data_IF_013115150187
#
_entry.id   IF_013115150187
#
_cell.length_a   1.000
_cell.length_b   1.000
_cell.length_c   1.000
_cell.angle_alpha   90.00
_cell.angle_beta   90.00
_cell.angle_gamma   90.00
#
_symmetry.space_group_name_H-M   'P 1'
#
loop_
_entity.id
_entity.type
_entity.pdbx_description
1 polymer ?
#
# COMPACT_ATOMS: atom_id res chain seq x y z
N UNK A 1 -20.16 37.81 52.66
CA UNK A 1 -21.57 37.74 52.66
C UNK A 1 -22.40 36.57 51.97
N UNK A 2 -23.63 36.51 52.84
CA UNK A 2 -24.47 35.20 52.12
C UNK A 2 -24.39 34.67 50.14
N UNK A 3 -24.88 33.45 50.87
CA UNK A 3 -25.82 32.25 49.67
C UNK A 3 -27.09 32.54 50.21
N UNK A 4 -28.06 32.69 48.84
CA UNK A 4 -28.40 31.25 48.53
C UNK A 4 -28.79 31.18 47.27
N UNK A 5 -28.94 29.91 46.46
CA UNK A 5 -29.73 28.47 46.55
C UNK A 5 -31.19 28.70 46.07
N UNK A 6 -31.58 27.93 44.73
CA UNK A 6 -32.90 27.27 44.51
C UNK A 6 -32.56 26.74 42.76
N UNK A 7 -32.63 25.56 42.61
CA UNK A 7 -33.60 24.45 43.46
C UNK A 7 -35.31 24.26 42.77
N UNK A 8 -35.39 23.94 40.97
CA UNK A 8 -36.73 23.79 40.69
C UNK A 8 -36.76 22.02 40.21
N UNK A 9 -37.52 21.25 40.60
CA UNK A 9 -37.81 20.08 40.25
C UNK A 9 -38.94 20.02 39.70
N UNK A 10 -39.74 19.31 38.47
CA UNK A 10 -41.02 18.98 38.86
C UNK A 10 -40.45 17.71 37.62
N UNK A 11 -40.52 16.46 37.47
CA UNK A 11 -41.98 15.15 37.93
C UNK A 11 -42.69 15.56 36.25
N UNK A 12 -42.17 14.39 35.32
CA UNK A 12 -42.97 13.22 35.73
C UNK A 12 -44.59 12.88 34.73
N UNK A 13 -44.41 11.83 34.15
CA UNK A 13 -45.50 10.74 33.42
C UNK A 13 -45.04 10.42 32.00
N UNK A 14 -44.67 9.47 32.41
CA UNK A 14 -45.35 7.80 31.95
C UNK A 14 -45.58 8.02 29.99
N UNK A 15 -44.82 6.69 29.83
CA UNK A 15 -45.23 5.87 28.24
C UNK A 15 -46.61 5.32 28.14
N UNK A 16 -47.28 5.95 26.99
CA UNK A 16 -48.31 4.66 26.50
C UNK A 16 -48.02 4.33 25.44
N UNK A 17 -47.99 2.60 25.86
CA UNK A 17 -48.27 1.35 24.92
C UNK A 17 -49.44 1.49 23.58
N UNK A 18 -48.76 1.03 22.64
CA UNK A 18 -49.40 0.14 21.78
C UNK A 18 -49.37 -0.98 21.30
N UNK A 19 -49.94 -1.69 21.83
CA UNK A 19 -49.97 -3.53 21.71
C UNK A 19 -51.12 -3.62 20.21
N UNK A 20 -50.52 -4.27 19.13
CA UNK A 20 -51.78 -4.70 18.40
C UNK A 20 -51.17 -5.90 17.67
N UNK A 21 -51.55 -7.25 18.20
CA UNK A 21 -51.50 -8.33 17.82
C UNK A 21 -52.95 -9.10 17.11
N UNK A 22 -52.95 -9.60 16.04
CA UNK A 22 -54.31 -10.39 15.55
C UNK A 22 -54.24 -10.02 14.61
N UNK A 23 -54.31 -10.57 13.08
CA UNK A 23 -55.14 -11.34 12.35
C UNK A 23 -54.17 -12.61 11.73
N UNK A 24 -54.55 -13.62 12.49
CA UNK A 24 -54.46 -15.29 11.64
C UNK A 24 -55.51 -15.42 10.83
N UNK A 25 -55.59 -15.60 9.58
CA UNK A 25 -56.50 -16.50 8.89
C UNK A 25 -55.86 -17.65 8.14
N UNK A 26 -56.31 -18.65 8.11
CA UNK A 26 -56.16 -19.68 7.59
C UNK A 26 -56.79 -19.78 6.40
N UNK A 27 -55.85 -20.35 5.28
CA UNK A 27 -56.60 -20.78 4.15
C UNK A 27 -55.69 -21.76 3.70
N UNK A 28 -56.27 -23.40 3.33
CA UNK A 28 -55.97 -24.09 2.90
C UNK A 28 -56.23 -24.43 1.80
N UNK A 29 -55.53 -24.30 0.84
CA UNK A 29 -55.18 -24.40 -0.99
C UNK A 29 -54.18 -25.54 -1.15
N UNK A 30 -54.61 -27.08 -0.82
CA UNK A 30 -53.56 -27.50 -1.73
C UNK A 30 -53.40 -27.24 -3.18
N UNK A 31 -51.79 -27.50 -3.22
CA UNK A 31 -51.78 -26.78 -4.77
C UNK A 31 -50.15 -27.74 -4.69
N UNK A 32 -50.13 -29.63 -5.41
CA UNK A 32 -49.02 -30.22 -5.82
C UNK A 32 -48.63 -29.86 -6.87
N UNK A 33 -47.44 -29.11 -6.56
CA UNK A 33 -46.25 -28.57 -7.98
C UNK A 33 -45.00 -29.43 -7.72
N UNK A 34 -44.89 -30.23 -8.52
CA UNK A 34 -43.40 -31.16 -8.46
C UNK A 34 -42.10 -29.78 -8.50
N UNK A 35 -41.57 -30.23 -7.37
CA UNK A 35 -40.27 -29.26 -7.30
C UNK A 35 -39.41 -30.45 -8.17
N UNK A 36 -39.13 -29.89 -9.48
CA UNK A 36 -37.62 -30.52 -9.74
C UNK A 36 -36.89 -29.66 -9.39
N UNK A 37 -36.03 -30.07 -8.63
CA UNK A 37 -34.45 -29.54 -8.09
C UNK A 37 -33.71 -29.97 -9.35
N UNK A 38 -33.38 -28.92 -9.95
CA UNK A 38 -32.08 -28.44 -11.23
C UNK A 38 -30.74 -28.60 -10.30
N UNK A 39 -30.19 -29.33 -10.24
CA UNK A 39 -28.94 -29.11 -9.69
C UNK A 39 -27.98 -28.73 -10.54
N UNK A 40 -27.92 -27.42 -10.92
CA UNK A 40 -27.04 -26.84 -11.42
C UNK A 40 -25.70 -26.75 -10.96
N UNK A 41 -24.94 -27.84 -11.60
CA UNK A 41 -23.95 -27.64 -11.34
C UNK A 41 -22.60 -26.59 -11.84
N UNK A 42 -22.71 -25.81 -11.26
CA UNK A 42 -21.44 -24.55 -12.34
C UNK A 42 -20.42 -25.12 -11.75
N UNK A 43 -19.74 -26.21 -12.75
CA UNK A 43 -18.57 -26.04 -13.11
C UNK A 43 -18.10 -24.37 -13.05
N UNK A 44 -17.63 -24.32 -12.27
CA UNK A 44 -16.25 -23.05 -12.80
C UNK A 44 -15.30 -23.55 -13.16
N UNK A 45 -15.50 -23.39 -14.50
CA UNK A 45 -14.57 -23.95 -15.43
C UNK A 45 -13.48 -22.24 -15.22
N UNK A 46 -12.06 -22.13 -14.61
CA UNK A 46 -11.78 -21.03 -14.13
C UNK A 46 -11.30 -20.82 -15.83
N UNK A 47 -12.10 -19.29 -16.58
CA UNK A 47 -11.69 -19.05 -17.33
C UNK A 47 -9.91 -18.44 -17.29
N UNK A 48 -8.89 -19.04 -17.21
CA UNK A 48 -7.34 -18.99 -16.96
C UNK A 48 -7.35 -18.23 -18.29
N UNK A 49 -7.62 -17.41 -18.93
CA UNK A 49 -7.34 -15.99 -19.87
C UNK A 49 -6.24 -15.04 -18.66
N UNK A 50 -5.82 -15.07 -17.83
CA UNK A 50 -4.26 -14.57 -17.75
C UNK A 50 -3.07 -14.35 -17.73
N UNK A 51 -2.74 -15.26 -18.35
CA UNK A 51 -1.01 -15.71 -19.33
C UNK A 51 -1.69 -16.49 -20.63
N UNK A 52 -1.23 -15.58 -21.47
CA UNK A 52 -1.04 -15.70 -22.39
C UNK A 52 0.61 -15.91 -22.66
N UNK A 53 0.80 -16.80 -23.15
CA UNK A 53 2.54 -17.13 -23.59
C UNK A 53 2.75 -16.35 -24.77
N UNK A 54 3.51 -14.64 -24.08
CA UNK A 54 4.23 -14.35 -25.18
C UNK A 54 5.77 -14.96 -25.08
N UNK A 55 6.32 -14.82 -26.18
CA UNK A 55 7.48 -15.70 -25.72
C UNK A 55 8.59 -14.98 -26.06
N UNK A 56 9.40 -15.15 -24.82
CA UNK A 56 10.92 -14.95 -24.50
C UNK A 56 11.18 -14.79 -22.87
N UNK A 57 10.09 -14.21 -22.26
CA UNK A 57 9.92 -14.43 -20.62
C UNK A 57 9.45 -14.75 -19.78
N UNK A 58 9.33 -15.67 -18.89
CA UNK A 58 7.90 -16.26 -17.97
C UNK A 58 6.91 -15.30 -17.85
N UNK A 59 5.67 -15.35 -18.08
CA UNK A 59 4.81 -14.10 -17.80
C UNK A 59 4.62 -13.71 -16.41
N UNK A 60 5.60 -12.67 -15.95
CA UNK A 60 4.87 -11.85 -14.80
C UNK A 60 3.45 -11.89 -14.51
N UNK A 61 3.07 -12.31 -13.93
CA UNK A 61 1.53 -12.40 -13.37
C UNK A 61 1.74 -11.20 -12.20
N UNK A 62 1.06 -9.80 -12.90
CA UNK A 62 0.89 -8.31 -12.41
C UNK A 62 -0.66 -8.17 -12.59
N UNK A 63 -1.44 -7.82 -11.58
CA UNK A 63 -2.50 -7.31 -11.19
C UNK A 63 -2.76 -6.74 -12.52
N UNK A 64 -4.24 -6.93 -13.09
CA UNK A 64 -4.72 -6.18 -13.97
C UNK A 64 -6.09 -5.73 -14.14
N UNK A 65 -7.00 -4.74 -14.93
CA UNK A 65 -8.24 -4.69 -14.80
C UNK A 65 -8.36 -4.19 -16.08
N UNK A 66 -9.66 -4.38 -16.75
CA UNK A 66 -10.32 -3.93 -17.80
C UNK A 66 -10.60 -2.73 -17.64
N UNK A 67 -10.64 -1.87 -18.68
CA UNK A 67 -11.19 -0.79 -18.86
C UNK A 67 -12.20 -0.68 -18.37
N UNK A 68 -13.19 -1.38 -18.88
CA UNK A 68 -14.62 -1.46 -17.92
C UNK A 68 -14.84 -1.77 -16.48
N UNK A 69 -13.77 -2.65 -15.78
CA UNK A 69 -13.63 -2.71 -14.48
C UNK A 69 -12.97 -1.52 -13.55
N UNK A 70 -11.86 -0.78 -14.54
CA UNK A 70 -11.57 0.30 -13.98
C UNK A 70 -12.67 1.70 -13.98
N UNK A 71 -13.64 1.57 -14.78
CA UNK A 71 -14.65 2.24 -15.36
C UNK A 71 -15.66 2.13 -14.05
N UNK A 72 -16.04 1.02 -13.81
CA UNK A 72 -16.97 0.71 -12.70
C UNK A 72 -16.40 0.58 -11.43
N UNK A 73 -15.52 0.55 -10.93
CA UNK A 73 -14.33 1.21 -9.70
C UNK A 73 -14.36 2.69 -9.62
N UNK A 74 -14.12 3.65 -10.49
CA UNK A 74 -14.10 4.83 -10.61
C UNK A 74 -15.66 5.27 -10.24
N UNK A 75 -16.67 4.97 -10.70
CA UNK A 75 -17.85 4.96 -10.29
C UNK A 75 -18.63 5.12 -9.00
N UNK A 76 -18.05 3.97 -8.66
CA UNK A 76 -18.25 3.38 -7.66
C UNK A 76 -17.46 3.87 -6.11
N UNK A 77 -16.24 4.73 -6.35
CA UNK A 77 -15.62 5.33 -5.44
C UNK A 77 -16.36 6.45 -5.50
N UNK A 78 -16.64 6.86 -6.42
CA UNK A 78 -17.55 8.58 -6.59
C UNK A 78 -18.95 8.32 -5.87
N UNK A 79 -19.33 7.23 -6.21
CA UNK A 79 -20.84 7.22 -5.03
C UNK A 79 -20.37 7.32 -3.79
N UNK A 80 -19.33 5.96 -3.36
CA UNK A 80 -18.69 5.93 -2.06
C UNK A 80 -18.47 7.00 -1.32
N UNK A 81 -18.19 8.21 -1.78
CA UNK A 81 -17.37 9.27 -1.47
C UNK A 81 -19.04 10.21 -1.43
N UNK A 82 -19.77 10.64 -2.28
CA UNK A 82 -20.54 11.26 -2.56
C UNK A 82 -22.03 10.75 -1.86
N UNK A 83 -21.86 9.30 -0.85
CA UNK A 83 -22.86 9.32 -0.19
C UNK A 83 -22.34 8.98 1.09
N UNK A 84 -21.24 9.35 1.29
CA UNK A 84 -20.59 9.55 2.68
C UNK A 84 -20.43 8.03 3.18
N UNK A 85 -20.10 7.17 2.78
CA UNK A 85 -20.49 5.96 3.24
C UNK A 85 -18.89 5.54 4.61
N UNK A 86 -19.44 4.98 5.55
CA UNK A 86 -18.38 4.81 6.36
C UNK A 86 -17.96 3.22 6.36
N UNK A 87 -17.08 2.95 5.23
CA UNK A 87 -16.53 1.33 5.93
C UNK A 87 -14.96 1.49 5.37
N UNK A 88 -14.57 -0.08 5.08
CA UNK A 88 -13.42 -0.16 5.04
C UNK A 88 -12.72 0.36 3.92
N UNK A 89 -13.57 0.41 2.73
CA UNK A 89 -12.49 1.04 1.76
C UNK A 89 -12.24 2.22 1.63
N UNK A 90 -11.09 2.94 1.24
CA UNK A 90 -11.06 4.11 0.80
C UNK A 90 -11.02 4.61 -0.52
N UNK A 91 -12.36 5.31 -0.97
CA UNK A 91 -12.61 5.66 -2.37
C UNK A 91 -11.11 6.55 -2.93
N UNK A 92 -10.77 7.11 -2.31
CA UNK A 92 -9.80 8.17 -2.86
C UNK A 92 -8.37 7.63 -2.74
N UNK A 93 -8.28 7.11 -2.39
CA UNK A 93 -6.80 6.05 -2.25
C UNK A 93 -7.48 5.09 -3.82
N UNK A 94 -8.10 3.79 -4.08
CA UNK A 94 -9.18 3.45 -5.01
C UNK A 94 -8.62 4.54 -6.16
N UNK A 95 -9.16 5.66 -5.98
CA UNK A 95 -9.38 6.17 -7.51
C UNK A 95 -7.83 6.59 -7.79
N UNK A 96 -7.14 6.95 -6.64
CA UNK A 96 -5.44 7.37 -7.77
C UNK A 96 -4.67 6.25 -7.95
N UNK A 97 -5.04 4.92 -7.28
CA UNK A 97 -4.38 4.27 -7.11
C UNK A 97 -4.38 3.49 -8.73
N UNK A 98 -5.77 3.42 -9.43
CA UNK A 98 -6.26 3.04 -10.90
C UNK A 98 -5.89 3.92 -11.87
N UNK A 99 -6.28 5.49 -11.40
CA UNK A 99 -5.89 6.44 -12.38
C UNK A 99 -4.42 6.83 -12.49
N UNK A 100 -3.10 6.54 -11.46
CA UNK A 100 -1.74 5.93 -11.65
C UNK A 100 -1.58 5.19 -12.26
N UNK A 101 -2.17 4.31 -12.75
CA UNK A 101 -1.64 2.71 -12.77
C UNK A 101 -0.62 1.98 -11.86
N UNK A 102 -1.08 1.88 -10.78
CA UNK A 102 -0.14 1.32 -9.66
C UNK A 102 -1.32 0.00 -8.65
N UNK A 103 -1.97 -0.65 -9.94
CA UNK A 103 -2.75 -1.70 -9.74
C UNK A 103 -2.17 -2.14 -8.04
N UNK A 104 -0.55 -2.95 -8.48
CA UNK A 104 -0.22 -3.52 -7.32
C UNK A 104 -0.57 -3.19 -6.15
N UNK A 105 -0.53 -1.87 -5.83
CA UNK A 105 -0.75 -0.93 -4.53
C UNK A 105 -1.95 -1.17 -3.41
N UNK A 106 -3.02 -1.79 -4.54
CA UNK A 106 -4.56 -2.48 -3.88
C UNK A 106 -3.72 -3.64 -3.05
N UNK A 107 -3.37 -4.40 -3.60
CA UNK A 107 -3.00 -5.77 -2.49
C UNK A 107 -2.23 -5.47 -1.45
N UNK A 108 -1.25 -4.38 -1.75
CA UNK A 108 -0.29 -3.53 -0.53
C UNK A 108 -1.39 -2.93 0.37
N UNK A 109 -2.02 -2.49 0.51
CA UNK A 109 -2.86 -1.40 1.27
C UNK A 109 -4.36 -2.89 1.93
N UNK A 110 -4.74 -3.57 1.42
CA UNK A 110 -5.93 -4.45 1.72
C UNK A 110 -5.05 -5.98 1.26
N UNK A 111 -4.48 -5.72 2.73
CA UNK A 111 -3.54 -7.18 2.38
C UNK A 111 -5.05 -8.56 3.36
N UNK A 112 -5.81 -7.88 3.93
CA UNK A 112 -7.21 -8.92 4.14
C UNK A 112 -7.58 -9.76 3.28
N UNK A 113 -7.61 -8.91 1.50
CA UNK A 113 -8.55 -9.35 0.69
C UNK A 113 -7.76 -10.67 0.02
N UNK A 114 -7.74 -12.05 0.20
CA UNK A 114 -7.56 -13.13 -1.12
C UNK A 114 -7.33 -12.53 -2.36
N UNK A 115 -5.96 -11.45 -2.95
CA UNK A 115 -6.00 -11.69 -4.43
C UNK A 115 -5.49 -12.94 -4.78
N UNK A 116 -5.81 -13.12 -6.46
CA UNK A 116 -4.95 -14.21 -6.60
C UNK A 116 -2.85 -13.61 -6.68
N UNK A 117 -2.48 -14.60 -6.76
CA UNK A 117 -0.72 -14.68 -6.44
C UNK A 117 -0.40 -13.97 -7.90
N UNK A 118 0.09 -12.77 -7.29
CA UNK A 118 0.58 -11.96 -8.38
C UNK A 118 2.23 -11.15 -8.09
N UNK A 119 3.37 -10.84 -8.95
CA UNK A 119 4.35 -10.34 -8.95
C UNK A 119 3.90 -8.47 -8.70
N UNK A 120 4.93 -8.15 -8.30
CA UNK A 120 5.03 -6.65 -8.67
C UNK A 120 5.95 -6.19 -9.74
N UNK A 121 5.45 -5.32 -10.46
CA UNK A 121 6.35 -4.93 -11.51
C UNK A 121 8.03 -4.57 -11.10
N UNK A 122 9.03 -4.62 -12.04
CA UNK A 122 10.58 -4.64 -11.85
C UNK A 122 10.61 -3.47 -11.46
N UNK A 123 9.94 -2.71 -11.54
CA UNK A 123 10.36 -0.99 -11.09
C UNK A 123 10.11 -0.79 -9.65
N UNK A 124 8.70 -1.58 -9.60
CA UNK A 124 8.62 -1.54 -7.74
C UNK A 124 9.59 -2.37 -7.14
N UNK A 125 9.94 -3.46 -7.66
CA UNK A 125 10.71 -4.19 -6.65
C UNK A 125 12.08 -3.33 -6.58
N UNK A 126 12.35 -3.02 -7.82
CA UNK A 126 13.41 -2.44 -7.64
C UNK A 126 14.01 -1.25 -6.88
N UNK A 127 12.39 -0.48 -7.01
CA UNK A 127 12.62 1.04 -6.31
C UNK A 127 12.55 0.36 -4.52
N UNK A 128 11.67 -0.62 -4.35
CA UNK A 128 11.45 -1.29 -2.92
C UNK A 128 13.40 -1.36 -2.46
N UNK A 129 14.00 -2.10 -3.26
CA UNK A 129 15.30 -2.73 -3.11
C UNK A 129 15.99 -1.50 -2.33
N UNK A 130 15.70 -0.17 -3.26
CA UNK A 130 16.65 0.79 -3.37
C UNK A 130 16.06 1.57 -2.10
N UNK A 131 15.10 1.96 -1.76
CA UNK A 131 14.02 2.20 -0.97
C UNK A 131 15.14 1.58 1.21
N UNK A 132 14.81 0.32 0.69
CA UNK A 132 15.49 -0.46 1.65
C UNK A 132 17.03 -0.54 1.93
N UNK A 133 18.23 -0.27 1.40
CA UNK A 133 19.12 0.07 1.43
C UNK A 133 19.60 1.63 1.83
N UNK A 134 18.35 2.66 1.43
CA UNK A 134 18.96 3.79 1.50
C UNK A 134 18.19 4.17 3.51
N UNK A 135 17.26 3.51 3.54
CA UNK A 135 16.88 3.25 4.85
C UNK A 135 17.60 2.72 6.01
N UNK A 136 18.53 1.99 5.35
CA UNK A 136 18.68 0.79 6.44
C UNK A 136 20.57 1.60 6.38
N UNK A 137 21.11 2.37 5.49
CA UNK A 137 22.02 3.09 5.51
C UNK A 137 22.20 4.53 6.34
N UNK A 138 21.06 5.06 6.05
CA UNK A 138 20.66 6.99 6.85
C UNK A 138 20.84 6.18 7.97
N UNK A 139 19.88 5.41 8.55
CA UNK A 139 19.45 4.75 10.02
C UNK A 139 21.19 4.20 10.68
N UNK A 140 21.24 3.54 9.85
CA UNK A 140 22.93 3.11 10.93
C UNK A 140 23.71 4.05 10.67
N UNK A 141 24.24 5.09 9.81
CA UNK A 141 24.98 5.95 9.93
C UNK A 141 24.52 7.21 11.07
N UNK A 142 23.57 7.14 11.17
CA UNK A 142 22.92 7.88 12.37
C UNK A 142 23.07 7.77 14.15
N UNK A 143 23.48 6.02 13.56
CA UNK A 143 23.65 5.41 15.10
C UNK A 143 25.27 5.14 15.29
N UNK A 144 26.09 5.74 14.78
CA UNK A 144 27.61 5.65 14.10
C UNK A 144 27.95 6.25 15.48
N UNK A 145 29.63 6.08 15.58
CA UNK A 145 30.33 7.38 16.50
C UNK A 145 31.08 8.43 16.06
N UNK A 146 31.37 9.47 16.61
CA UNK A 146 31.62 10.45 15.41
C UNK A 146 33.02 10.45 15.03
N UNK A 147 33.89 9.25 15.75
CA UNK A 147 34.99 8.46 14.89
C UNK A 147 34.83 8.10 13.85
N UNK A 148 33.54 7.01 13.42
CA UNK A 148 33.30 6.39 12.45
C UNK A 148 32.49 7.17 11.68
N UNK A 149 31.76 8.11 11.84
CA UNK A 149 30.93 8.99 10.83
C UNK A 149 32.47 9.54 9.97
N UNK A 150 33.49 10.07 10.88
CA UNK A 150 34.59 10.69 10.04
C UNK A 150 35.39 9.90 9.29
N UNK A 151 35.08 8.69 9.77
CA UNK A 151 35.82 7.66 8.37
C UNK A 151 35.02 7.59 7.37
N UNK A 152 33.34 7.41 7.64
CA UNK A 152 32.84 7.27 6.69
C UNK A 152 32.92 8.37 5.58
N UNK A 153 32.85 9.77 5.78
CA UNK A 153 33.09 11.11 5.42
C UNK A 153 34.40 11.65 4.32
N UNK A 154 35.44 10.70 5.30
CA UNK A 154 36.53 10.56 4.40
C UNK A 154 37.02 9.51 3.52
N UNK A 155 36.34 8.60 3.62
CA UNK A 155 36.76 7.29 2.66
C UNK A 155 35.78 6.65 1.51
N UNK A 156 34.59 7.49 1.92
CA UNK A 156 33.21 7.45 0.71
C UNK A 156 33.99 8.59 0.33
N UNK A 157 34.35 9.88 0.33
CA UNK A 157 34.35 11.41 -0.43
C UNK A 157 33.02 11.96 -0.45
N UNK A 158 32.16 11.51 0.67
CA UNK A 158 30.97 12.40 0.91
C UNK A 158 30.35 12.91 1.41
N UNK A 159 29.96 14.42 2.25
CA UNK A 159 29.46 14.91 3.34
C UNK A 159 28.27 14.35 3.55
N UNK A 160 27.13 13.54 3.43
CA UNK A 160 26.11 13.02 3.47
C UNK A 160 26.24 12.20 3.11
N UNK A 161 25.45 11.44 3.82
CA UNK A 161 24.48 9.89 3.49
C UNK A 161 23.67 9.50 4.07
N UNK A 162 22.76 10.84 2.19
CA UNK A 162 21.01 10.68 2.46
C UNK A 162 20.94 10.16 1.02
N UNK A 163 19.92 9.93 1.10
CA UNK A 163 18.84 8.86 -0.55
C UNK A 163 19.00 10.88 -1.54
N UNK A 164 19.55 11.10 -1.64
CA UNK A 164 18.98 11.70 -3.43
C UNK A 164 17.80 11.78 -3.85
N UNK A 165 17.29 11.25 -3.84
CA UNK A 165 16.58 10.88 -4.97
C UNK A 165 16.36 9.91 -6.46
N UNK A 166 15.15 10.57 -6.77
CA UNK A 166 15.22 9.90 -8.39
C UNK A 166 14.82 11.20 -10.12
N UNK A 167 15.10 11.14 -10.99
CA UNK A 167 15.08 11.72 -12.02
C UNK A 167 13.02 11.48 -12.23
N UNK A 168 12.32 12.72 -11.73
CA UNK A 168 11.24 12.65 -12.03
C UNK A 168 10.84 12.96 -13.77
N UNK A 169 11.67 13.00 -14.68
CA UNK A 169 11.61 13.31 -16.13
C UNK A 169 11.85 11.90 -16.64
N UNK A 170 12.54 11.07 -16.13
CA UNK A 170 13.53 10.20 -16.50
C UNK A 170 13.60 8.39 -16.31
N UNK A 171 13.09 8.54 -14.88
CA UNK A 171 13.33 7.06 -13.79
C UNK A 171 11.74 7.58 -13.32
N UNK A 172 10.76 5.86 -13.80
CA UNK A 172 9.57 5.78 -12.94
C UNK A 172 9.77 5.37 -11.37
N UNK A 173 10.61 5.39 -11.04
CA UNK A 173 10.95 4.94 -9.91
C UNK A 173 10.64 6.11 -8.61
N UNK A 174 10.86 7.75 -9.31
CA UNK A 174 10.35 8.83 -8.96
C UNK A 174 8.94 8.71 -8.21
N UNK A 175 8.10 8.25 -9.11
CA UNK A 175 6.20 8.24 -8.78
C UNK A 175 6.39 7.22 -7.92
N UNK A 176 6.92 5.77 -7.87
CA UNK A 176 6.83 4.72 -7.58
C UNK A 176 7.13 4.81 -5.93
N UNK A 177 8.33 5.77 -5.66
CA UNK A 177 8.66 5.72 -4.50
C UNK A 177 7.80 6.99 -3.40
N UNK A 178 7.18 8.07 -4.54
CA UNK A 178 6.33 8.72 -4.08
C UNK A 178 4.78 8.24 -3.29
N UNK A 179 4.72 7.28 -4.23
CA UNK A 179 3.13 6.33 -4.25
C UNK A 179 3.67 5.32 -2.63
N UNK A 180 4.50 4.87 -2.91
CA UNK A 180 4.55 3.95 -1.55
C UNK A 180 4.70 4.61 -0.27
N UNK A 181 5.42 5.92 -0.11
CA UNK A 181 5.77 7.04 1.35
C UNK A 181 4.51 7.60 1.52
N UNK A 182 3.18 7.82 0.53
CA UNK A 182 2.20 8.83 0.69
C UNK A 182 0.84 8.33 0.40
N UNK A 183 1.24 7.11 -0.47
CA UNK A 183 -0.75 6.87 -0.16
C UNK A 183 -0.37 5.28 0.45
N UNK A 184 0.80 4.65 0.39
CA UNK A 184 0.69 3.45 1.24
C UNK A 184 1.64 3.31 2.84
N UNK A 185 1.97 4.44 3.24
CA UNK A 185 2.46 4.61 4.34
C UNK A 185 3.64 4.06 5.00
N UNK A 186 4.43 3.71 3.62
CA UNK A 186 6.17 2.91 3.83
C UNK A 186 6.76 3.90 3.69
N UNK A 187 8.46 3.38 4.41
CA UNK A 187 8.98 4.20 4.27
C UNK A 187 9.40 5.76 5.08
N UNK A 188 8.32 5.95 6.21
CA UNK A 188 7.91 7.57 6.84
C UNK A 188 9.34 8.12 7.17
N UNK A 189 10.54 7.72 7.61
CA UNK A 189 11.73 8.56 7.23
C UNK A 189 11.87 9.27 5.99
N UNK A 190 11.21 9.05 4.82
CA UNK A 190 11.61 9.92 3.33
C UNK A 190 10.30 10.20 3.36
N UNK A 191 9.09 10.66 4.22
CA UNK A 191 7.98 11.85 4.21
C UNK A 191 8.70 13.29 3.83
N UNK A 192 8.18 13.92 2.98
CA UNK A 192 8.16 15.21 3.14
C UNK A 192 9.50 15.65 2.46
N UNK A 193 10.38 14.84 1.99
CA UNK A 193 11.65 15.25 1.34
C UNK A 193 11.54 15.49 -0.07
N UNK A 194 12.26 16.37 -0.84
CA UNK A 194 12.30 16.23 -2.16
C UNK A 194 12.94 15.20 -2.69
N UNK A 195 12.33 14.40 -3.02
CA UNK A 195 12.64 13.14 -3.93
C UNK A 195 13.29 13.43 -5.74
N UNK A 196 13.57 14.37 -5.84
CA UNK A 196 13.60 14.51 -7.22
C UNK A 196 15.30 15.12 -7.58
N UNK A 197 15.96 13.95 -7.62
CA UNK A 197 17.71 14.33 -8.33
C UNK A 197 17.82 15.29 -9.11
N UNK A 198 16.76 15.59 -9.99
CA UNK A 198 16.84 16.05 -11.49
C UNK A 198 18.16 15.71 -12.07
N UNK A 199 18.46 14.59 -12.03
CA UNK A 199 19.34 14.12 -12.52
C UNK A 199 19.32 12.49 -12.93
N UNK A 200 19.41 11.44 -13.70
CA UNK A 200 19.41 9.98 -13.25
C UNK A 200 20.29 9.21 -12.38
N UNK A 201 19.73 8.22 -11.43
CA UNK A 201 20.28 7.99 -10.23
C UNK A 201 19.94 6.70 -10.55
N UNK A 202 19.91 5.76 -11.13
CA UNK A 202 19.40 4.30 -10.79
C UNK A 202 20.68 3.69 -11.37
N UNK A 203 21.18 3.78 -12.35
CA UNK A 203 22.55 3.27 -12.40
C UNK A 203 24.00 3.23 -11.47
N UNK A 204 23.80 3.87 -10.73
CA UNK A 204 24.71 4.23 -9.12
C UNK A 204 24.28 3.25 -8.19
N UNK A 205 22.54 3.25 -7.55
CA UNK A 205 21.69 2.81 -6.97
C UNK A 205 22.14 1.36 -6.95
N UNK A 206 22.26 0.67 -8.51
CA UNK A 206 21.75 0.02 -8.86
C UNK A 206 23.50 -1.05 -8.08
N UNK A 207 24.78 -0.60 -8.06
CA UNK A 207 25.59 -0.44 -8.05
C UNK A 207 26.06 -1.03 -6.75
N UNK A 208 25.57 0.03 -5.89
CA UNK A 208 25.15 0.14 -4.27
C UNK A 208 24.19 -1.00 -3.60
N UNK A 209 23.53 -1.26 -4.93
CA UNK A 209 22.79 -2.48 -4.46
C UNK A 209 23.06 -3.80 -4.21
N UNK A 210 24.11 -4.23 -5.34
CA UNK A 210 24.50 -5.54 -5.24
C UNK A 210 25.70 -5.48 -4.22
N UNK A 211 26.11 -4.49 -4.14
CA UNK A 211 27.34 -4.65 -2.44
C UNK A 211 26.56 -4.49 -1.60
N UNK A 212 25.18 -4.31 -1.48
CA UNK A 212 24.05 -4.26 0.18
C UNK A 212 23.45 -5.39 0.15
N UNK A 213 23.11 -6.27 -1.10
CA UNK A 213 22.02 -6.99 -1.00
C UNK A 213 22.88 -8.26 -0.15
N UNK A 214 24.38 -8.69 -0.15
CA UNK A 214 24.56 -9.87 0.18
C UNK A 214 24.59 -9.54 2.31
N UNK A 215 24.64 -8.69 2.39
CA UNK A 215 24.68 -7.85 3.74
C UNK A 215 23.35 -8.01 4.62
N UNK A 216 22.10 -7.63 3.92
CA UNK A 216 20.82 -7.30 4.19
C UNK A 216 20.50 -8.32 5.35
N UNK A 217 20.62 -9.37 4.90
CA UNK A 217 20.35 -10.94 5.84
C UNK A 217 20.65 -10.87 7.35
N UNK A 218 21.92 -10.02 7.19
CA UNK A 218 22.72 -9.67 8.78
C UNK A 218 21.89 -8.59 9.70
N UNK A 219 21.31 -7.62 9.01
CA UNK A 219 21.10 -6.49 9.36
C UNK A 219 19.55 -6.61 10.31
N UNK A 220 18.87 -8.02 10.43
CA UNK A 220 17.80 -8.35 11.27
C UNK A 220 18.41 -8.35 12.42
N UNK A 221 19.85 -8.82 13.06
CA UNK A 221 20.48 -8.16 14.45
C UNK A 221 21.04 -7.25 14.78
N UNK A 222 21.85 -6.17 13.93
CA UNK A 222 22.33 -5.48 13.76
C UNK A 222 22.54 -4.21 12.83
N UNK A 223 23.40 -3.20 13.05
CA UNK A 223 23.54 -2.08 12.03
C UNK A 223 24.41 -2.31 11.41
N UNK A 224 24.87 -1.35 9.77
CA UNK A 224 25.81 -1.37 9.66
C UNK A 224 26.85 -0.70 10.00
N UNK A 225 27.94 -1.07 10.22
CA UNK A 225 29.08 -0.61 10.33
C UNK A 225 29.80 0.27 9.28
N UNK A 226 30.73 1.38 9.94
CA UNK A 226 31.50 1.95 8.91
C UNK A 226 32.01 1.84 8.10
N UNK A 227 32.70 0.83 7.29
CA UNK A 227 33.06 -0.03 6.10
C UNK A 227 32.46 -0.80 6.19
N UNK A 228 31.55 -1.18 6.24
CA UNK A 228 30.17 -2.04 5.15
C UNK A 228 29.72 0.26 4.32
N UNK A 229 29.18 0.78 5.56
CA UNK A 229 28.66 1.95 4.84
C UNK A 229 29.61 2.42 3.39
N UNK A 230 31.03 2.54 3.75
CA UNK A 230 31.87 2.95 2.72
C UNK A 230 31.60 2.34 1.75
N UNK A 231 31.90 0.72 1.79
CA UNK A 231 31.95 -0.43 0.97
C UNK A 231 30.85 0.00 -0.27
N UNK A 232 29.58 0.05 0.09
CA UNK A 232 28.10 0.52 -0.35
C UNK A 232 28.40 1.59 -1.28
N UNK A 233 28.71 2.84 -0.53
CA UNK A 233 28.29 4.04 -0.67
C UNK A 233 29.79 4.17 -2.26
N UNK A 234 30.56 3.85 -1.72
CA UNK A 234 31.98 3.86 -2.70
C UNK A 234 31.51 2.83 -4.17
N UNK A 235 30.05 2.47 -4.25
CA UNK A 235 29.90 1.85 -5.51
C UNK A 235 29.11 2.51 -6.53
N UNK A 236 28.87 3.71 -5.78
CA UNK A 236 28.25 4.73 -6.92
C UNK A 236 29.52 5.77 -7.12
N UNK A 237 30.16 6.02 -8.32
CA UNK A 237 30.73 6.64 -8.56
C UNK A 237 30.70 8.01 -8.92
N UNK A 238 30.91 8.91 -8.11
CA UNK A 238 30.57 10.33 -8.14
C UNK A 238 30.49 11.31 -9.41
#
# INVERSE_FOLDING_TARGET
MARPAASIRSMAARPSSLSLSHLVTRSNGRSFRHTHTHTHTHTHTPVSDGCKEQTGDPPRCVMKLSDGEKLILMVLADMYKHLEIKGEFDPDFISTTISGGHLWGLRWKYTHIPFEKSENPPEVSETVDILDMWSSLEESYGKLSPADNQKVEKEANRTSVRLFGFDANKENHYFIARYLIEQLDRYPSFRGRDLNSSSPRIDGYRRMYRVFEPIRPALVDRSLNADEIVKVLNAEPQ
#
